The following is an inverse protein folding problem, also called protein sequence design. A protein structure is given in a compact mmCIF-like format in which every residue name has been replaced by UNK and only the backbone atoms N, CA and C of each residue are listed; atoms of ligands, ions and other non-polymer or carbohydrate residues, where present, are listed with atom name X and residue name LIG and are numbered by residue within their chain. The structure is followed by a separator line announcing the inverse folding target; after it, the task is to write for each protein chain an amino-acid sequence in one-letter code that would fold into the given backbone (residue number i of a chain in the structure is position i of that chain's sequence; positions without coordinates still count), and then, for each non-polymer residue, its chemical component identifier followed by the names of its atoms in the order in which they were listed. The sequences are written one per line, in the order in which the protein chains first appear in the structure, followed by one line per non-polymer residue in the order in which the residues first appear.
data_IF_761273325448
#
_entry.id   IF_761273325448
#
_cell.length_a   1.000
_cell.length_b   1.000
_cell.length_c   1.000
_cell.angle_alpha   90.00
_cell.angle_beta   90.00
_cell.angle_gamma   90.00
#
_symmetry.space_group_name_H-M   'P 1'
#
loop_
_entity.id
_entity.type
_entity.pdbx_description
1 polymer ?
#
# COMPACT_ATOMS: atom_id res chain seq x y z
N UNK A 1 -20.27 -57.96 -3.89
CA UNK A 1 -19.59 -59.05 -3.23
C UNK A 1 -18.83 -57.31 -2.87
N UNK A 2 -18.40 -56.88 -1.42
CA UNK A 2 -19.12 -57.02 -0.61
C UNK A 2 -19.36 -55.85 0.71
N UNK A 3 -20.50 -55.46 1.30
CA UNK A 3 -20.17 -54.91 2.41
C UNK A 3 -19.38 -54.88 3.92
N UNK A 4 -19.24 -53.03 4.09
CA UNK A 4 -20.01 -52.81 5.08
C UNK A 4 -19.06 -52.04 5.73
N UNK A 5 -18.79 -51.92 6.94
CA UNK A 5 -19.73 -51.29 8.37
C UNK A 5 -19.50 -49.68 8.75
N UNK A 6 -20.02 -49.22 9.50
CA UNK A 6 -20.56 -48.38 10.58
C UNK A 6 -19.22 -48.20 11.79
N UNK A 7 -18.93 -47.31 12.26
CA UNK A 7 -18.96 -47.09 13.77
C UNK A 7 -19.33 -45.60 14.20
N UNK A 8 -20.56 -45.21 15.21
CA UNK A 8 -20.95 -44.42 15.74
C UNK A 8 -20.25 -44.25 17.08
N UNK A 9 -19.34 -43.64 17.83
CA UNK A 9 -19.45 -43.28 19.21
C UNK A 9 -19.75 -41.95 19.53
N UNK A 10 -20.95 -42.31 20.49
CA UNK A 10 -20.98 -40.85 21.27
C UNK A 10 -20.41 -41.17 22.97
N UNK A 11 -20.15 -40.29 23.52
CA UNK A 11 -20.36 -40.12 25.05
C UNK A 11 -20.05 -38.70 25.57
N UNK A 12 -20.25 -39.06 26.78
CA UNK A 12 -21.19 -37.60 27.32
C UNK A 12 -20.34 -37.25 28.72
N UNK A 13 -20.93 -36.08 28.75
CA UNK A 13 -20.99 -35.15 30.22
C UNK A 13 -19.94 -35.26 30.94
N UNK A 14 -19.49 -34.11 31.51
CA UNK A 14 -19.93 -34.29 33.17
C UNK A 14 -19.35 -32.35 33.51
N UNK A 15 -20.04 -31.90 34.48
CA UNK A 15 -20.97 -30.81 35.02
C UNK A 15 -20.53 -30.36 36.30
N UNK A 16 -19.85 -29.60 36.73
CA UNK A 16 -20.14 -28.93 38.54
C UNK A 16 -19.95 -27.33 37.75
N UNK A 17 -20.47 -26.34 38.33
CA UNK A 17 -21.42 -26.13 39.26
C UNK A 17 -20.44 -25.30 40.15
N UNK A 18 -20.89 -24.13 41.12
CA UNK A 18 -21.87 -22.81 41.03
C UNK A 18 -21.48 -21.25 41.62
N UNK A 19 -22.59 -20.97 40.99
CA UNK A 19 -23.01 -19.50 41.58
C UNK A 19 -21.84 -18.47 42.30
N UNK A 20 -22.06 -17.09 41.72
CA UNK A 20 -22.82 -16.33 42.70
C UNK A 20 -23.51 -15.41 41.55
N UNK A 21 -24.93 -14.95 42.27
CA UNK A 21 -26.02 -13.42 41.94
C UNK A 21 -25.59 -12.52 42.94
N UNK A 22 -25.11 -11.53 42.81
CA UNK A 22 -25.29 -10.56 43.00
C UNK A 22 -25.95 -9.50 42.36
N UNK A 23 -27.58 -8.84 42.46
CA UNK A 23 -28.59 -7.76 42.28
C UNK A 23 -28.57 -6.86 42.99
N UNK A 24 -28.28 -5.68 42.36
CA UNK A 24 -29.00 -4.49 42.90
C UNK A 24 -28.93 -3.30 42.16
N UNK A 25 -30.36 -2.89 42.25
CA UNK A 25 -30.83 -2.32 40.87
C UNK A 25 -30.36 -0.80 41.32
N UNK A 26 -31.13 0.33 40.23
CA UNK A 26 -31.05 1.19 40.35
C UNK A 26 -29.74 2.38 38.92
N UNK A 27 -31.68 2.78 38.24
CA UNK A 27 -31.46 4.14 37.41
C UNK A 27 -30.72 4.59 35.87
N UNK A 28 -31.43 4.64 34.85
CA UNK A 28 -31.24 5.35 34.15
C UNK A 28 -30.84 4.91 32.40
N UNK A 29 -30.93 3.99 32.15
CA UNK A 29 -30.36 3.70 30.61
C UNK A 29 -31.66 4.53 30.15
N UNK A 30 -30.45 5.41 29.34
CA UNK A 30 -31.19 6.43 27.85
C UNK A 30 -30.91 5.31 26.77
N UNK A 31 -31.98 5.19 26.34
CA UNK A 31 -31.85 4.00 25.25
C UNK A 31 -30.59 5.29 24.26
N UNK A 32 -29.06 4.48 23.82
CA UNK A 32 -28.75 4.90 23.02
C UNK A 32 -29.32 4.03 21.65
N UNK A 33 -29.75 4.97 20.82
CA UNK A 33 -30.09 4.81 19.29
C UNK A 33 -29.43 4.20 18.94
N UNK A 34 -29.58 2.95 18.24
CA UNK A 34 -28.34 2.10 17.59
C UNK A 34 -28.30 2.74 16.29
N UNK A 35 -27.39 4.06 16.15
CA UNK A 35 -26.81 4.82 15.06
C UNK A 35 -26.15 3.45 14.33
N UNK A 36 -26.46 2.96 12.99
CA UNK A 36 -25.68 2.51 12.33
C UNK A 36 -24.59 3.14 11.70
N UNK A 37 -23.83 2.66 11.91
CA UNK A 37 -22.43 3.44 11.37
C UNK A 37 -22.14 2.55 10.45
N UNK A 38 -22.25 3.14 9.11
CA UNK A 38 -22.09 2.57 7.96
C UNK A 38 -20.75 3.17 7.93
N UNK A 39 -19.73 2.20 7.92
CA UNK A 39 -18.46 2.22 7.99
C UNK A 39 -18.50 2.52 5.75
N UNK A 40 -18.60 3.71 5.63
CA UNK A 40 -18.14 3.92 4.23
C UNK A 40 -17.29 3.27 3.54
N UNK A 41 -17.12 2.13 2.65
CA UNK A 41 -16.16 0.96 2.27
C UNK A 41 -15.60 1.76 1.36
N UNK A 42 -14.29 2.24 1.61
CA UNK A 42 -13.20 3.01 0.72
C UNK A 42 -12.81 2.10 -0.22
N UNK A 43 -13.64 2.10 -1.55
CA UNK A 43 -13.42 1.61 -3.02
C UNK A 43 -11.78 2.47 -3.50
N UNK A 44 -10.67 1.64 -3.76
CA UNK A 44 -9.90 2.41 -4.29
C UNK A 44 -9.65 2.92 -5.76
N UNK A 45 -9.59 4.03 -5.70
CA UNK A 45 -9.69 5.15 -6.50
C UNK A 45 -9.08 4.67 -8.44
N UNK A 46 -10.25 4.99 -9.06
CA UNK A 46 -9.75 4.95 -10.57
C UNK A 46 -10.13 5.96 -11.42
N UNK A 47 -10.46 6.81 -11.14
CA UNK A 47 -10.64 8.20 -11.66
C UNK A 47 -9.47 8.43 -12.03
N UNK A 48 -8.85 9.54 -12.98
CA UNK A 48 -7.68 10.26 -13.23
C UNK A 48 -7.34 11.04 -12.44
N UNK A 49 -8.37 11.76 -11.52
CA UNK A 49 -8.59 13.38 -11.06
C UNK A 49 -7.88 12.68 -9.50
N UNK A 50 -8.34 11.28 -9.29
CA UNK A 50 -8.14 10.92 -8.19
C UNK A 50 -6.25 9.94 -8.21
N UNK A 51 -5.76 10.30 -8.79
CA UNK A 51 -4.42 9.28 -9.09
C UNK A 51 -3.71 9.48 -7.64
N UNK A 52 -3.48 10.59 -7.03
CA UNK A 52 -2.36 10.84 -5.98
C UNK A 52 -3.17 9.77 -4.60
N UNK A 53 -4.65 9.99 -4.36
CA UNK A 53 -5.22 8.99 -3.42
C UNK A 53 -4.85 7.85 -3.87
N UNK A 54 -5.34 7.06 -5.10
CA UNK A 54 -4.78 5.68 -5.58
C UNK A 54 -3.58 5.80 -4.91
N UNK A 55 -2.23 6.61 -5.78
CA UNK A 55 -0.75 6.11 -5.74
C UNK A 55 -0.20 5.77 -3.97
N UNK A 56 -1.38 6.49 -2.80
CA UNK A 56 -1.17 6.47 -1.43
C UNK A 56 -1.69 5.18 -1.53
N UNK A 57 -2.71 4.69 -1.37
CA UNK A 57 -3.29 3.26 -1.71
C UNK A 57 -2.36 2.06 -2.28
N UNK A 58 -1.86 2.15 -3.23
CA UNK A 58 -1.11 1.95 -4.04
C UNK A 58 0.46 0.99 -2.68
N UNK A 59 0.63 2.35 -2.31
CA UNK A 59 1.66 2.29 -2.03
C UNK A 59 1.55 1.43 -0.20
N UNK A 60 0.49 1.91 0.21
CA UNK A 60 0.49 1.40 1.94
C UNK A 60 -0.63 0.56 1.97
N UNK A 61 -1.40 -0.31 0.74
CA UNK A 61 -2.81 -1.10 0.94
C UNK A 61 -3.73 -0.18 1.64
N UNK A 62 -4.98 -0.87 1.59
CA UNK A 62 -5.76 -0.46 2.30
C UNK A 62 -6.66 -0.76 3.73
N UNK A 63 -5.67 -0.06 4.06
CA UNK A 63 -6.20 -0.55 5.58
C UNK A 63 -5.45 -2.17 6.10
N UNK A 64 -6.55 -2.63 7.33
CA UNK A 64 -6.15 -4.53 7.66
C UNK A 64 -7.04 -5.22 6.67
N UNK A 65 -7.83 -4.76 5.67
CA UNK A 65 -8.91 -5.61 4.62
C UNK A 65 -7.86 -5.86 3.36
N UNK A 66 -7.21 -5.00 3.01
CA UNK A 66 -6.23 -5.21 1.60
C UNK A 66 -4.59 -4.80 2.24
N UNK A 67 -4.24 -5.77 2.32
CA UNK A 67 -3.21 -5.56 2.52
C UNK A 67 -1.92 -5.23 0.94
N UNK A 68 -0.76 -4.32 1.01
CA UNK A 68 -0.62 -3.30 0.38
C UNK A 68 -0.02 -4.58 -0.61
N UNK A 69 0.19 -6.08 -0.67
CA UNK A 69 0.59 -7.22 -1.98
C UNK A 69 -0.79 -7.31 -2.08
N UNK A 70 -1.93 -7.49 -1.92
CA UNK A 70 -3.13 -7.60 -2.34
C UNK A 70 -3.82 -6.48 -3.29
N UNK A 71 -3.34 -5.45 -3.07
CA UNK A 71 -3.42 -3.77 -3.78
C UNK A 71 -2.22 -4.09 -5.29
N UNK A 72 -0.98 -4.11 -4.67
CA UNK A 72 0.01 -4.81 -6.00
C UNK A 72 -0.27 -5.43 -6.84
N UNK A 73 -0.37 -6.71 -6.48
CA UNK A 73 -1.14 -7.86 -7.54
C UNK A 73 -2.53 -7.48 -8.33
N UNK A 74 -3.20 -6.41 -8.02
CA UNK A 74 -4.42 -6.23 -8.29
C UNK A 74 -4.08 -5.08 -10.02
N UNK A 75 -2.95 -4.32 -9.15
CA UNK A 75 -2.76 -2.71 -9.93
C UNK A 75 -1.22 -3.03 -10.46
N UNK A 76 -0.52 -3.66 -10.46
CA UNK A 76 0.61 -4.39 -11.34
C UNK A 76 0.35 -4.87 -12.65
N UNK A 77 0.88 -4.36 -14.16
CA UNK A 77 0.93 -5.00 -15.18
C UNK A 77 1.18 -6.14 -14.93
N UNK A 78 0.49 -7.65 -15.78
CA UNK A 78 0.98 -8.76 -16.02
C UNK A 78 2.86 -8.62 -16.25
N UNK A 79 3.29 -7.63 -17.37
CA UNK A 79 4.39 -7.57 -17.68
C UNK A 79 4.79 -5.95 -17.51
N UNK A 80 6.26 -5.60 -16.33
CA UNK A 80 6.31 -4.59 -16.21
C UNK A 80 7.77 -4.36 -17.02
N UNK A 81 7.81 -3.18 -17.86
CA UNK A 81 9.19 -2.74 -18.93
C UNK A 81 9.65 -1.80 -17.97
N UNK A 82 11.22 -2.64 -17.95
CA UNK A 82 12.12 -1.80 -17.52
C UNK A 82 12.65 -1.20 -18.00
N UNK A 83 13.13 0.22 -18.06
CA UNK A 83 13.97 1.35 -19.20
C UNK A 83 14.57 2.04 -18.98
N UNK A 84 15.50 2.81 -19.20
CA UNK A 84 16.32 3.81 -18.98
C UNK A 84 15.49 5.12 -19.29
N UNK A 85 15.37 6.02 -17.88
CA UNK A 85 14.86 7.43 -17.70
C UNK A 85 15.20 8.12 -18.61
N UNK A 86 16.80 8.46 -18.82
CA UNK A 86 17.44 9.69 -19.86
C UNK A 86 17.04 8.92 -21.21
N UNK A 87 16.64 7.87 -21.77
CA UNK A 87 16.12 7.31 -23.05
C UNK A 87 15.18 6.45 -22.87
N UNK A 88 13.91 6.88 -22.56
CA UNK A 88 12.41 5.97 -22.42
C UNK A 88 12.17 5.02 -23.20
N UNK A 89 12.30 5.23 -24.65
CA UNK A 89 12.44 4.51 -25.99
C UNK A 89 13.18 3.33 -25.67
N UNK A 90 14.63 3.35 -25.01
CA UNK A 90 15.40 1.88 -25.01
C UNK A 90 14.74 0.87 -23.68
N UNK A 91 14.51 -0.64 -23.80
CA UNK A 91 14.01 -1.12 -22.99
C UNK A 91 14.85 -1.80 -22.35
N UNK A 92 15.17 -2.31 -21.01
CA UNK A 92 16.76 -3.23 -20.61
C UNK A 92 15.93 -4.17 -20.45
N UNK A 93 14.97 -4.30 -19.96
CA UNK A 93 14.08 -5.71 -19.63
C UNK A 93 12.67 -5.87 -19.53
N UNK A 94 11.82 -6.66 -19.68
CA UNK A 94 10.76 -6.99 -19.40
C UNK A 94 10.65 -7.66 -18.03
N UNK A 95 10.08 -7.09 -16.76
CA UNK A 95 10.08 -8.27 -15.39
C UNK A 95 8.57 -8.48 -15.15
N UNK A 96 8.10 -9.66 -14.74
CA UNK A 96 7.26 -10.28 -14.49
C UNK A 96 6.41 -9.27 -12.85
N UNK A 97 5.12 -8.96 -12.95
CA UNK A 97 4.55 -8.56 -12.24
C UNK A 97 4.85 -8.96 -10.63
N UNK A 98 5.05 -10.29 -10.30
CA UNK A 98 6.04 -10.76 -9.17
C UNK A 98 6.77 -10.23 -8.68
N UNK A 99 7.72 -9.76 -9.30
CA UNK A 99 9.01 -8.26 -8.98
C UNK A 99 9.02 -7.62 -8.56
N UNK A 100 7.38 -6.86 -8.41
CA UNK A 100 7.10 -6.03 -8.03
C UNK A 100 5.91 -5.98 -6.85
N UNK A 101 5.22 -7.18 -6.69
CA UNK A 101 4.36 -7.16 -5.93
C UNK A 101 5.03 -6.83 -4.20
N UNK A 102 6.30 -7.79 -3.93
CA UNK A 102 6.72 -7.02 -2.89
C UNK A 102 8.12 -6.00 -2.80
N UNK A 103 9.15 -6.51 -3.27
CA UNK A 103 10.66 -5.61 -3.03
C UNK A 103 10.84 -5.01 -4.21
N UNK A 104 10.28 -5.25 -5.01
CA UNK A 104 10.94 -4.48 -6.53
C UNK A 104 10.28 -2.95 -7.12
N UNK A 105 9.18 -2.61 -5.97
CA UNK A 105 8.73 -1.00 -6.05
C UNK A 105 9.16 -0.84 -4.76
N UNK A 106 9.33 0.30 -4.75
CA UNK A 106 10.69 1.35 -3.84
C UNK A 106 10.24 2.13 -3.54
N UNK A 107 8.97 2.93 -3.77
CA UNK A 107 8.60 3.95 -2.98
C UNK A 107 7.44 3.48 -1.80
N UNK A 108 7.73 4.17 -0.51
CA UNK A 108 7.20 3.39 0.94
C UNK A 108 6.35 4.46 1.74
N UNK A 109 5.51 4.46 2.78
CA UNK A 109 4.97 5.68 3.60
C UNK A 109 5.08 4.99 4.58
N UNK A 110 6.14 6.01 5.52
CA UNK A 110 6.12 6.10 7.24
C UNK A 110 5.50 6.69 7.77
N UNK A 111 4.67 7.42 9.01
CA UNK A 111 4.25 8.40 9.43
C UNK A 111 3.40 9.14 8.55
N UNK A 112 2.83 8.86 6.92
CA UNK A 112 2.76 9.74 6.24
C UNK A 112 3.79 10.18 5.42
N UNK A 113 5.14 9.97 5.74
CA UNK A 113 5.98 10.61 4.75
C UNK A 113 6.68 9.60 3.72
N UNK A 114 6.71 10.35 2.49
CA UNK A 114 7.75 8.98 1.31
C UNK A 114 9.12 8.13 1.55
N UNK A 115 9.33 7.15 2.10
CA UNK A 115 10.54 6.67 2.09
C UNK A 115 10.90 5.76 1.10
N UNK A 116 12.41 5.60 1.05
CA UNK A 116 12.74 4.63 0.12
C UNK A 116 12.88 3.23 0.57
N UNK A 117 12.64 1.97 -0.49
CA UNK A 117 12.17 0.61 0.64
C UNK A 117 13.52 -0.36 -0.38
N UNK A 118 14.31 0.04 -0.94
CA UNK A 118 15.20 -0.36 -1.21
C UNK A 118 16.34 -1.38 -0.60
N UNK A 119 17.20 -2.31 -0.79
CA UNK A 119 17.89 -2.83 -0.51
C UNK A 119 19.52 -2.01 0.92
N UNK A 120 18.93 -0.32 0.58
CA UNK A 120 20.05 0.26 1.79
C UNK A 120 19.68 0.82 2.61
N UNK A 121 18.18 0.41 2.96
CA UNK A 121 17.52 0.36 3.91
C UNK A 121 18.25 -0.07 5.07
N UNK A 122 19.01 0.24 6.25
CA UNK A 122 19.72 -0.47 7.39
C UNK A 122 18.91 -0.19 8.74
N UNK A 123 18.55 -1.23 9.64
CA UNK A 123 17.92 -0.97 10.38
C UNK A 123 16.77 -0.66 11.10
N UNK A 124 16.02 -0.56 9.61
CA UNK A 124 14.55 -0.05 9.68
C UNK A 124 14.66 1.38 9.23
N UNK A 125 15.57 2.15 9.03
CA UNK A 125 16.13 4.03 8.88
C UNK A 125 15.68 3.89 7.26
N UNK A 126 14.96 4.27 6.98
CA UNK A 126 14.28 4.29 5.70
C UNK A 126 14.66 6.23 5.05
N UNK A 127 15.29 5.91 4.62
CA UNK A 127 15.54 7.38 3.49
C UNK A 127 14.09 8.31 3.25
N UNK A 128 14.43 9.23 3.14
CA UNK A 128 13.42 10.63 2.74
C UNK A 128 13.27 10.37 1.53
N UNK A 129 12.16 10.07 0.81
CA UNK A 129 11.91 10.71 -0.80
C UNK A 129 11.17 11.78 -0.81
N UNK A 130 11.76 12.89 -1.94
CA UNK A 130 10.87 13.56 -2.97
C UNK A 130 9.98 13.22 -3.81
N UNK A 131 8.61 13.08 -3.63
CA UNK A 131 7.59 12.00 -4.88
C UNK A 131 7.46 13.52 -5.15
N UNK A 132 7.31 13.19 -7.05
CA UNK A 132 6.44 14.58 -7.84
C UNK A 132 6.09 13.54 -8.71
N UNK A 133 4.38 14.03 -8.97
CA UNK A 133 3.52 13.36 -9.76
C UNK A 133 3.78 14.17 -11.26
N UNK A 134 3.74 13.75 -12.50
CA UNK A 134 3.78 14.88 -13.60
C UNK A 134 2.94 13.78 -14.55
N UNK A 135 1.78 13.95 -14.74
CA UNK A 135 0.42 13.91 -16.10
C UNK A 135 1.89 13.95 -17.19
N UNK A 136 1.51 12.80 -17.85
CA UNK A 136 1.73 12.43 -19.51
C UNK A 136 0.72 13.14 -20.24
N UNK A 137 -0.06 12.31 -19.90
CA UNK A 137 -1.10 12.20 -20.81
C UNK A 137 -2.55 12.19 -19.36
N UNK A 138 -3.83 12.25 -20.54
CA UNK A 138 -4.68 11.91 -19.54
C UNK A 138 -5.05 10.68 -19.00
N UNK A 139 -4.05 9.51 -19.70
CA UNK A 139 -4.39 8.11 -19.44
C UNK A 139 -2.52 8.00 -18.45
N UNK A 140 -1.88 8.45 -18.71
CA UNK A 140 -0.37 7.97 -18.41
C UNK A 140 0.17 9.21 -17.04
N UNK A 141 0.50 8.81 -16.10
CA UNK A 141 1.57 9.59 -14.69
C UNK A 141 2.56 9.02 -14.44
N UNK A 142 3.76 10.05 -14.62
CA UNK A 142 4.76 9.73 -14.33
C UNK A 142 4.80 9.97 -12.84
N UNK A 143 5.48 8.86 -11.47
CA UNK A 143 5.85 8.93 -10.71
C UNK A 143 7.32 9.16 -10.95
N UNK A 144 7.67 10.43 -10.29
CA UNK A 144 9.40 10.33 -9.96
C UNK A 144 9.68 10.54 -8.60
N UNK A 145 11.01 10.34 -8.61
CA UNK A 145 10.91 9.76 -6.92
C UNK A 145 13.11 10.21 -6.97
N UNK A 146 12.90 10.94 -5.76
CA UNK A 146 14.82 10.99 -5.75
C UNK A 146 14.73 11.48 -3.68
N UNK A 147 15.79 10.45 -3.51
CA UNK A 147 16.04 10.86 -1.96
C UNK A 147 16.65 12.14 -1.82
N UNK A 148 15.63 12.56 -0.89
CA UNK A 148 15.76 14.12 0.02
C UNK A 148 15.71 14.18 1.67
N UNK A 149 16.87 15.18 1.40
CA UNK A 149 16.93 15.66 3.39
C UNK A 149 15.91 17.05 3.37
N UNK A 150 15.09 16.91 4.47
CA UNK A 150 14.37 17.55 5.13
C UNK A 150 14.85 18.52 6.22
N UNK A 151 14.38 19.67 6.31
CA UNK A 151 14.72 20.42 7.97
C UNK A 151 13.37 21.21 8.28
N UNK A 152 13.43 21.07 9.50
CA UNK A 152 12.34 22.20 10.00
C UNK A 152 12.38 23.39 9.31
N UNK A 153 10.99 23.72 9.36
CA UNK A 153 10.77 25.15 9.32
C UNK A 153 11.13 25.78 11.07
N UNK A 154 11.78 27.08 10.57
CA UNK A 154 11.47 27.28 12.29
C UNK A 154 10.25 28.18 12.25
N UNK A 155 9.71 28.28 13.12
CA UNK A 155 8.09 28.99 13.55
C UNK A 155 6.95 28.63 13.10
N UNK A 156 7.37 27.46 12.52
CA UNK A 156 6.18 26.76 11.49
C UNK A 156 5.25 25.77 12.76
N UNK A 157 4.21 25.44 12.16
CA UNK A 157 3.32 24.44 12.53
C UNK A 157 3.79 22.98 12.84
N UNK A 158 3.87 22.51 13.81
CA UNK A 158 4.18 20.78 14.08
C UNK A 158 4.14 20.00 13.11
N UNK A 159 5.57 19.50 12.33
CA UNK A 159 5.87 18.64 11.52
C UNK A 159 5.86 19.48 9.87
N UNK A 160 5.70 20.69 10.30
CA UNK A 160 6.13 21.59 8.92
C UNK A 160 7.72 21.42 8.51
N UNK A 161 8.34 21.01 7.17
CA UNK A 161 9.65 20.61 6.94
C UNK A 161 10.01 21.32 5.75
N UNK A 162 10.87 22.05 5.29
CA UNK A 162 11.41 22.63 4.34
C UNK A 162 12.36 21.43 3.26
N UNK A 163 11.91 21.00 2.15
CA UNK A 163 12.99 20.51 1.18
C UNK A 163 14.47 21.09 1.93
N UNK A 164 15.49 20.70 1.53
CA UNK A 164 17.18 21.02 1.83
C UNK A 164 17.20 20.62 0.78
N UNK A 165 17.64 19.70 0.25
CA UNK A 165 18.33 18.85 -1.03
C UNK A 165 17.70 17.46 -1.73
N UNK A 166 18.01 17.06 -2.83
CA UNK A 166 17.82 16.03 -2.75
C UNK A 166 19.32 15.23 -3.33
N UNK A 167 19.23 14.20 -3.35
CA UNK A 167 20.84 13.48 -3.29
C UNK A 167 20.66 12.04 -4.17
N UNK A 168 21.62 11.46 -4.31
CA UNK A 168 21.10 10.33 -4.79
C UNK A 168 20.93 9.89 -6.64
N UNK A 169 20.52 8.72 -7.35
CA UNK A 169 19.81 8.66 -8.47
C UNK A 169 18.03 9.13 -8.30
N UNK A 170 18.09 9.55 -9.33
CA UNK A 170 16.40 9.28 -9.48
C UNK A 170 16.02 8.42 -10.17
N UNK A 171 14.75 7.63 -9.41
CA UNK A 171 13.92 7.24 -10.34
C UNK A 171 12.12 7.54 -11.07
N UNK A 172 12.00 6.67 -11.87
CA UNK A 172 10.92 7.19 -11.53
C UNK A 172 9.80 5.81 -12.38
N UNK A 173 8.55 5.77 -11.62
CA UNK A 173 7.24 4.60 -12.48
C UNK A 173 6.60 5.10 -13.34
N UNK A 174 5.77 4.61 -14.50
CA UNK A 174 4.73 5.33 -15.46
C UNK A 174 3.54 4.16 -14.54
N UNK A 175 2.68 5.07 -14.68
CA UNK A 175 1.30 4.57 -14.70
C UNK A 175 0.50 4.68 -15.63
N UNK A 176 -0.32 3.71 -16.20
CA UNK A 176 -1.48 3.76 -17.25
C UNK A 176 -2.54 3.32 -16.44
N UNK A 177 -3.86 4.36 -17.13
CA UNK A 177 -5.09 3.86 -16.88
C UNK A 177 -5.46 2.98 -18.14
N UNK A 178 -5.37 1.78 -17.51
CA UNK A 178 -6.44 0.47 -18.61
C UNK A 178 -6.75 0.09 -17.64
N UNK A 179 -7.99 -0.74 -18.77
CA UNK A 179 -9.33 -1.47 -18.05
C UNK A 179 -10.13 -0.79 -16.90
N UNK A 180 -10.48 0.20 -17.01
CA UNK A 180 -10.92 1.13 -16.21
C UNK A 180 -10.28 1.45 -14.95
N UNK A 181 -8.58 0.80 -14.71
CA UNK A 181 -7.88 1.71 -13.32
C UNK A 181 -6.70 1.87 -13.81
N UNK A 182 -5.59 2.54 -12.90
CA UNK A 182 -4.78 2.62 -12.38
C UNK A 182 -3.58 1.42 -12.73
N UNK A 183 -2.14 1.42 -13.62
CA UNK A 183 -1.61 -0.24 -13.73
C UNK A 183 -0.22 0.87 -13.67
N UNK A 184 0.72 0.09 -12.96
CA UNK A 184 2.29 0.10 -13.05
C UNK A 184 2.23 -0.65 -14.10
N UNK A 185 3.21 -0.11 -15.59
CA UNK A 185 3.67 -0.29 -16.19
C UNK A 185 4.92 -0.20 -16.64
N UNK A 186 5.93 0.31 -16.03
CA UNK A 186 7.01 0.71 -16.25
C UNK A 186 7.73 1.63 -15.11
N UNK A 187 8.65 0.67 -14.96
CA UNK A 187 10.12 1.59 -14.12
C UNK A 187 11.24 2.01 -14.88
N UNK A 188 11.26 3.34 -14.56
CA UNK A 188 12.59 4.22 -15.96
C UNK A 188 13.86 4.03 -14.49
N UNK A 189 14.53 3.72 -15.00
CA UNK A 189 15.76 3.57 -14.14
C UNK A 189 16.92 4.58 -14.17
N UNK A 190 18.13 5.24 -13.59
CA UNK A 190 19.07 6.10 -14.01
C UNK A 190 19.82 4.46 -14.94
N UNK A 191 20.47 5.33 -15.54
CA UNK A 191 21.41 4.14 -16.40
C UNK A 191 22.27 3.73 -16.29
N UNK A 192 22.91 4.28 -14.91
CA UNK A 192 24.52 4.06 -14.03
C UNK A 192 23.73 2.87 -13.04
N UNK A 193 22.65 2.23 -12.83
CA UNK A 193 22.39 1.39 -12.24
C UNK A 193 22.41 0.37 -13.31
N UNK A 194 23.12 -0.42 -14.11
CA UNK A 194 22.81 -1.27 -14.48
C UNK A 194 23.67 -2.90 -13.56
N UNK A 195 23.02 -4.03 -13.43
CA UNK A 195 24.00 -4.98 -12.43
C UNK A 195 25.25 -5.51 -13.54
#
# INVERSE_FOLDING_TARGET
MDSGKFLVVLLSCWQIGASSAVQAAGENSVPLAQGTIEIVERKVPCSTAEFSYFFRVFVRGLNDRLPKTAIRNAYVWPQVEVRIDRKPSQLLVTAPKQDYIGDGFKIGLQQNLWVYLGPQVLNGNYPRLKVKFKPLTRQKIRVEYSQAEYAPVANARANQERLVKTFGESGAYIFEHRLGCWRLTQELRSAVTLP
#
